data_IF_425632025430
#
_entry.id   IF_425632025430
#
_cell.length_a   1.000
_cell.length_b   1.000
_cell.length_c   1.000
_cell.angle_alpha   90.00
_cell.angle_beta   90.00
_cell.angle_gamma   90.00
#
_symmetry.space_group_name_H-M   'P 1'
#
loop_
_entity.id
_entity.type
_entity.pdbx_description
1 polymer ?
#
# COMPACT_ATOMS: atom_id res chain seq x y z
N UNK A 1 -62.91 -55.15 -19.98
CA UNK A 1 -64.16 -55.37 -19.39
C UNK A 1 -64.46 -54.67 -17.74
N UNK A 2 -65.71 -53.68 -18.38
CA UNK A 2 -65.99 -53.01 -17.02
C UNK A 2 -65.50 -52.06 -17.09
N UNK A 3 -65.88 -50.42 -17.25
CA UNK A 3 -67.07 -49.83 -17.09
C UNK A 3 -67.26 -49.87 -15.85
N UNK A 4 -67.44 -48.49 -15.23
CA UNK A 4 -68.60 -47.40 -14.86
C UNK A 4 -68.15 -46.56 -13.74
N UNK A 5 -68.19 -45.37 -14.37
CA UNK A 5 -69.63 -44.12 -14.08
C UNK A 5 -69.47 -43.01 -12.87
N UNK A 6 -68.87 -42.27 -13.53
CA UNK A 6 -69.66 -40.51 -12.04
C UNK A 6 -70.74 -40.77 -11.60
N UNK A 7 -70.49 -39.61 -10.71
CA UNK A 7 -71.73 -39.13 -10.81
C UNK A 7 -71.10 -37.84 -10.15
N UNK A 8 -71.42 -36.61 -10.66
CA UNK A 8 -72.16 -35.14 -10.94
C UNK A 8 -72.42 -34.91 -9.13
N UNK A 9 -72.32 -34.38 -9.02
CA UNK A 9 -72.97 -33.13 -7.62
C UNK A 9 -72.83 -31.64 -7.73
N UNK A 10 -73.43 -31.11 -7.90
CA UNK A 10 -74.07 -29.47 -7.70
C UNK A 10 -73.61 -28.60 -6.74
N UNK A 11 -72.87 -27.59 -7.86
CA UNK A 11 -72.52 -25.83 -7.00
C UNK A 11 -73.64 -25.87 -6.02
N UNK A 12 -73.03 -24.94 -4.76
CA UNK A 12 -73.98 -24.34 -4.06
C UNK A 12 -73.38 -23.09 -3.78
N UNK A 13 -72.81 -21.83 -4.07
CA UNK A 13 -72.95 -20.47 -4.39
C UNK A 13 -73.02 -20.01 -2.66
N UNK A 14 -72.31 -19.95 -1.70
CA UNK A 14 -72.20 -19.18 -0.56
C UNK A 14 -71.45 -17.67 -1.07
N UNK A 15 -72.46 -16.55 -1.16
CA UNK A 15 -72.17 -15.09 -1.14
C UNK A 15 -71.73 -15.08 0.31
N UNK A 16 -70.24 -14.25 0.89
CA UNK A 16 -70.09 -13.66 1.93
C UNK A 16 -69.92 -12.56 1.78
N UNK A 17 -69.71 -11.63 2.65
CA UNK A 17 -69.64 -10.14 2.11
C UNK A 17 -67.99 -10.01 2.34
N UNK A 18 -67.35 -8.80 1.50
CA UNK A 18 -66.06 -8.55 1.72
C UNK A 18 -65.96 -7.80 2.49
N UNK A 19 -65.55 -7.81 3.97
CA UNK A 19 -64.80 -7.13 4.97
C UNK A 19 -63.25 -6.31 4.59
N UNK A 20 -63.57 -5.18 3.73
CA UNK A 20 -62.46 -4.43 3.40
C UNK A 20 -61.66 -3.95 4.91
N UNK A 21 -60.90 -4.65 5.30
CA UNK A 21 -60.10 -4.15 6.36
C UNK A 21 -58.94 -3.41 5.45
N UNK A 22 -59.25 -2.27 6.01
CA UNK A 22 -57.92 -1.12 5.53
C UNK A 22 -56.96 -1.22 6.72
N UNK A 23 -55.87 -2.33 6.77
CA UNK A 23 -54.65 -1.78 7.18
C UNK A 23 -53.61 -0.44 7.01
N UNK A 24 -54.31 0.52 7.97
CA UNK A 24 -52.87 1.72 7.57
C UNK A 24 -51.37 0.38 8.25
N UNK A 25 -50.90 0.37 6.85
CA UNK A 25 -49.37 0.59 7.20
C UNK A 25 -48.61 1.39 7.65
N UNK A 26 -48.61 1.73 9.39
CA UNK A 26 -47.41 2.91 9.38
C UNK A 26 -45.78 2.06 8.60
N UNK A 27 -45.47 2.54 7.52
CA UNK A 27 -44.01 2.86 7.59
C UNK A 27 -43.05 3.23 8.38
N UNK A 28 -43.04 2.76 9.54
CA UNK A 28 -41.96 3.72 10.14
C UNK A 28 -40.06 3.42 9.38
N UNK A 29 -40.80 4.81 8.64
CA UNK A 29 -39.33 5.44 7.51
C UNK A 29 -38.42 5.36 8.80
N UNK A 30 -37.76 4.54 9.33
CA UNK A 30 -36.62 4.37 10.10
C UNK A 30 -35.39 4.86 8.91
N UNK A 31 -34.95 6.32 9.12
CA UNK A 31 -33.75 7.05 8.19
C UNK A 31 -32.60 5.76 8.89
N UNK A 32 -32.71 4.91 8.33
CA UNK A 32 -31.34 3.99 8.11
C UNK A 32 -30.20 5.05 7.52
N UNK A 33 -29.49 5.77 8.42
CA UNK A 33 -28.31 6.80 8.47
C UNK A 33 -27.58 6.08 7.86
N UNK A 34 -27.48 5.76 6.82
CA UNK A 34 -26.30 4.78 5.84
C UNK A 34 -24.69 5.66 6.58
N UNK A 35 -24.69 4.87 7.34
CA UNK A 35 -22.96 4.92 7.81
C UNK A 35 -21.94 4.54 6.79
N UNK A 36 -21.59 5.84 6.37
CA UNK A 36 -20.57 5.75 5.30
C UNK A 36 -19.28 5.24 6.01
N UNK A 37 -19.45 3.64 6.36
CA UNK A 37 -18.05 3.13 6.34
C UNK A 37 -16.80 3.70 5.16
N UNK A 38 -16.32 4.81 5.37
CA UNK A 38 -15.42 5.13 4.67
C UNK A 38 -14.35 3.87 3.97
N UNK A 39 -14.74 3.90 2.95
CA UNK A 39 -13.84 2.43 2.95
C UNK A 39 -12.19 2.99 2.33
N UNK A 40 -11.40 1.85 2.49
CA UNK A 40 -10.16 1.86 2.05
C UNK A 40 -9.80 2.41 0.54
N UNK A 41 -9.31 3.62 0.27
CA UNK A 41 -8.95 4.16 -0.94
C UNK A 41 -7.56 4.13 -1.44
N UNK A 42 -7.65 3.26 -2.71
CA UNK A 42 -6.00 4.03 -3.16
C UNK A 42 -6.02 4.63 -4.24
N UNK A 43 -5.34 5.90 -3.81
CA UNK A 43 -4.91 6.85 -5.16
C UNK A 43 -4.62 5.82 -6.39
N UNK A 44 -5.16 6.59 -7.57
CA UNK A 44 -5.11 5.97 -9.11
C UNK A 44 -3.69 6.08 -9.47
N UNK A 45 -2.92 5.49 -10.15
CA UNK A 45 -1.63 6.21 -10.44
C UNK A 45 -1.28 7.20 -11.50
N UNK A 46 -2.08 7.27 -12.15
CA UNK A 46 -2.63 8.26 -13.13
C UNK A 46 -2.80 9.77 -12.22
N UNK A 47 -3.22 9.74 -10.98
CA UNK A 47 -3.87 10.88 -10.40
C UNK A 47 -2.97 11.53 -9.42
N UNK A 48 -3.10 12.94 -9.35
CA UNK A 48 -2.09 14.01 -7.99
C UNK A 48 -2.72 13.65 -7.06
N UNK A 49 -1.75 13.76 -6.17
CA UNK A 49 -2.55 14.06 -4.67
C UNK A 49 -1.65 15.38 -4.11
N UNK A 50 -2.47 16.31 -3.40
CA UNK A 50 -1.97 17.36 -3.30
C UNK A 50 -1.10 18.29 -4.01
N UNK A 51 -2.00 18.01 -5.50
CA UNK A 51 -1.00 18.96 -6.57
C UNK A 51 0.27 17.97 -7.42
N UNK A 52 0.72 16.85 -6.15
CA UNK A 52 2.03 16.20 -6.58
C UNK A 52 1.35 14.89 -7.06
N UNK A 53 2.49 14.21 -8.33
CA UNK A 53 2.29 12.94 -8.69
C UNK A 53 3.15 11.99 -8.05
N UNK A 54 2.76 10.38 -8.18
CA UNK A 54 3.88 9.14 -7.40
C UNK A 54 5.19 9.87 -7.49
N UNK A 55 5.53 9.73 -8.59
CA UNK A 55 7.01 10.00 -8.74
C UNK A 55 7.69 11.36 -7.72
N UNK A 56 6.79 12.44 -7.55
CA UNK A 56 7.09 13.66 -6.53
C UNK A 56 7.20 13.01 -4.75
N UNK A 57 5.78 12.17 -5.02
CA UNK A 57 5.97 11.70 -3.53
C UNK A 57 6.80 10.69 -3.09
N UNK A 58 7.27 10.43 -4.04
CA UNK A 58 8.40 8.88 -3.97
C UNK A 58 9.79 9.94 -3.79
N UNK A 59 9.90 10.71 -4.45
CA UNK A 59 11.45 11.72 -4.49
C UNK A 59 11.29 12.58 -2.95
N UNK A 60 9.47 12.86 -1.95
CA UNK A 60 9.84 12.89 -1.02
C UNK A 60 9.73 12.24 0.16
N UNK A 61 9.52 10.82 -0.32
CA UNK A 61 10.01 9.97 0.93
C UNK A 61 11.47 9.45 1.13
N UNK A 62 11.81 9.76 -0.22
CA UNK A 62 13.75 9.05 -0.05
C UNK A 62 14.47 10.54 0.54
N UNK A 63 13.58 11.64 0.18
CA UNK A 63 14.13 12.77 0.69
C UNK A 63 13.65 12.78 2.55
N UNK A 64 13.18 12.25 3.09
CA UNK A 64 12.62 11.57 4.31
C UNK A 64 13.24 11.05 4.82
N UNK A 65 13.60 9.90 4.65
CA UNK A 65 14.37 8.55 4.83
C UNK A 65 16.05 8.57 4.56
N UNK A 66 16.37 9.39 3.86
CA UNK A 66 17.87 9.67 4.13
C UNK A 66 18.29 10.36 5.02
N UNK A 67 17.19 11.64 5.13
CA UNK A 67 17.39 12.73 6.37
C UNK A 67 17.36 12.13 7.51
N UNK A 68 16.87 10.82 7.84
CA UNK A 68 16.72 10.24 9.58
C UNK A 68 18.14 10.07 9.96
N UNK A 69 18.05 9.88 11.02
CA UNK A 69 19.62 9.65 11.86
C UNK A 69 19.52 8.12 11.66
N UNK A 70 20.94 7.47 12.02
CA UNK A 70 20.54 6.08 12.14
C UNK A 70 19.82 5.56 13.30
N UNK A 71 20.40 6.21 14.32
CA UNK A 71 19.24 5.96 15.95
C UNK A 71 17.84 5.77 15.29
N UNK A 72 17.31 4.68 15.69
CA UNK A 72 15.36 4.66 15.13
C UNK A 72 15.27 4.59 13.82
N UNK A 73 16.25 4.57 12.99
CA UNK A 73 15.89 4.65 11.45
C UNK A 73 14.96 3.24 10.86
N UNK A 74 14.26 3.16 10.43
CA UNK A 74 13.20 2.38 9.76
C UNK A 74 13.86 1.03 9.07
N UNK A 75 14.72 1.78 8.47
CA UNK A 75 15.38 0.69 7.98
C UNK A 75 16.29 -0.50 8.65
N UNK A 76 16.74 -0.22 9.68
CA UNK A 76 18.13 -0.77 11.20
C UNK A 76 16.22 -1.20 12.21
N UNK A 77 15.44 -1.07 11.73
CA UNK A 77 14.47 -1.16 13.22
C UNK A 77 14.57 -3.26 13.28
N UNK A 78 14.44 -3.66 14.51
CA UNK A 78 14.87 -5.24 14.76
C UNK A 78 13.10 -6.12 13.84
N UNK A 79 13.46 -6.77 13.52
CA UNK A 79 12.60 -7.61 12.79
C UNK A 79 11.74 -8.73 14.40
N UNK A 80 12.86 -8.79 15.72
CA UNK A 80 12.00 -9.42 16.62
C UNK A 80 10.95 -8.38 17.27
N UNK A 81 11.24 -7.25 16.92
CA UNK A 81 10.04 -6.20 18.02
C UNK A 81 8.73 -5.80 16.88
N UNK A 82 7.44 -6.23 17.17
CA UNK A 82 6.68 -6.31 16.42
C UNK A 82 6.08 -4.47 16.32
N UNK A 83 6.63 -3.69 17.20
CA UNK A 83 5.66 -2.20 17.40
C UNK A 83 6.70 -1.43 17.18
N UNK A 84 6.73 -0.70 16.37
CA UNK A 84 7.43 0.69 15.66
C UNK A 84 6.79 1.75 15.64
N UNK A 85 7.31 2.95 16.15
CA UNK A 85 6.90 3.99 15.70
C UNK A 85 7.44 4.82 14.94
N UNK A 86 6.63 4.62 13.54
CA UNK A 86 7.14 5.41 12.07
C UNK A 86 6.67 7.13 12.12
N UNK A 87 6.51 7.43 13.37
CA UNK A 87 6.22 8.62 13.73
C UNK A 87 6.88 9.81 13.34
N UNK A 88 8.79 8.92 13.66
CA UNK A 88 9.66 10.26 13.23
C UNK A 88 9.87 10.73 11.98
N UNK A 89 10.59 12.45 12.06
CA UNK A 89 10.45 12.53 11.03
C UNK A 89 9.12 12.89 10.46
N UNK A 90 8.00 12.50 10.56
CA UNK A 90 6.64 12.12 9.94
C UNK A 90 5.86 14.37 9.72
N UNK A 91 5.54 14.69 9.01
CA UNK A 91 4.67 15.89 8.95
C UNK A 91 3.63 16.38 8.21
N UNK A 92 2.75 17.05 7.32
CA UNK A 92 1.61 16.92 6.73
C UNK A 92 0.75 15.90 6.81
N UNK A 93 -0.01 15.72 5.62
CA UNK A 93 -1.27 14.59 5.13
C UNK A 93 -0.13 13.74 4.87
N UNK A 94 0.35 13.18 4.17
CA UNK A 94 1.10 12.26 3.34
C UNK A 94 2.26 11.96 4.93
N UNK A 95 2.14 10.18 5.54
CA UNK A 95 3.30 9.72 6.34
C UNK A 95 3.50 8.60 5.70
N UNK A 96 4.61 8.44 5.16
CA UNK A 96 5.48 7.67 4.69
C UNK A 96 6.05 6.54 5.51
N UNK A 97 5.88 5.39 4.90
CA UNK A 97 6.52 4.00 5.35
C UNK A 97 7.53 3.42 4.89
N UNK A 98 8.26 2.93 5.62
CA UNK A 98 9.58 2.04 5.29
C UNK A 98 10.23 1.19 6.21
N UNK A 99 10.92 0.02 5.94
CA UNK A 99 11.00 -1.53 7.04
C UNK A 99 12.12 -1.70 6.29
N UNK A 100 12.44 -2.78 7.09
CA UNK A 100 14.01 -3.38 6.80
C UNK A 100 13.11 -4.77 5.40
N UNK A 101 14.49 -5.02 5.36
CA UNK A 101 14.03 -6.58 4.41
C UNK A 101 14.06 -7.68 5.28
N UNK A 102 13.25 -8.77 4.75
CA UNK A 102 12.91 -9.81 5.26
C UNK A 102 11.36 -10.07 5.38
N UNK A 103 10.96 -11.31 6.20
CA UNK A 103 9.62 -11.79 6.43
C UNK A 103 9.49 -11.11 7.82
N UNK A 104 8.53 -10.49 8.16
CA UNK A 104 8.07 -9.60 9.23
C UNK A 104 6.90 -8.79 9.55
N UNK A 105 6.40 -8.53 10.43
CA UNK A 105 4.93 -8.43 11.18
C UNK A 105 5.45 -6.83 11.97
N UNK A 106 4.45 -5.86 11.56
CA UNK A 106 4.59 -4.46 12.18
C UNK A 106 3.14 -4.41 12.64
N UNK A 107 3.28 -3.63 14.39
CA UNK A 107 2.15 -3.26 14.51
C UNK A 107 2.36 -1.75 15.17
N UNK A 108 1.42 -0.69 14.45
CA UNK A 108 1.61 0.76 14.57
C UNK A 108 0.57 1.33 14.41
N UNK A 109 0.45 2.19 14.71
CA UNK A 109 -0.50 3.60 14.85
C UNK A 109 -0.61 4.71 14.07
N UNK A 110 -1.15 5.17 13.14
CA UNK A 110 -1.65 5.99 12.32
C UNK A 110 -2.78 7.16 13.05
N UNK A 111 -2.81 8.62 12.72
CA UNK A 111 -3.44 9.42 13.02
C UNK A 111 -4.10 9.38 11.77
N UNK A 112 -5.86 9.77 12.58
CA UNK A 112 -6.95 10.12 11.13
C UNK A 112 -6.41 11.06 9.92
N UNK A 113 -6.73 10.93 9.07
CA UNK A 113 -6.52 12.00 8.04
C UNK A 113 -5.12 11.79 7.57
N UNK A 114 -4.39 10.99 7.74
CA UNK A 114 -3.26 10.68 7.11
C UNK A 114 -3.53 9.70 5.75
N UNK A 115 -2.79 9.95 5.12
CA UNK A 115 -2.78 9.40 3.99
C UNK A 115 -1.52 8.43 4.20
N UNK A 116 -1.50 6.80 3.99
CA UNK A 116 -0.11 6.10 3.88
C UNK A 116 0.52 6.06 2.61
N UNK A 117 2.12 6.64 2.29
CA UNK A 117 2.57 6.04 1.35
C UNK A 117 3.55 5.34 1.32
N UNK A 118 3.02 3.89 1.09
CA UNK A 118 3.65 3.08 0.89
C UNK A 118 4.69 2.30 -0.23
N UNK A 119 6.33 2.37 0.58
CA UNK A 119 6.94 1.56 -0.24
C UNK A 119 6.41 0.06 -0.51
N UNK A 120 6.58 -0.60 -1.55
CA UNK A 120 6.09 -1.99 -1.95
C UNK A 120 7.73 -2.37 -2.01
N UNK A 121 8.23 -2.20 -3.08
CA UNK A 121 9.57 -2.49 -3.23
C UNK A 121 10.65 -1.41 -4.00
N UNK A 122 11.52 -0.95 -3.44
CA UNK A 122 11.94 0.18 -4.48
C UNK A 122 13.32 0.18 -4.19
N UNK A 123 14.35 1.22 -4.67
CA UNK A 123 15.72 1.29 -5.02
C UNK A 123 15.94 3.27 -5.19
N UNK A 124 16.80 3.72 -4.22
CA UNK A 124 17.93 4.73 -4.81
C UNK A 124 18.74 4.91 -5.29
N UNK A 125 19.18 5.74 -5.58
CA UNK A 125 20.72 5.98 -6.31
C UNK A 125 21.37 7.38 -6.08
N UNK A 126 22.43 7.35 -5.85
CA UNK A 126 22.84 8.64 -4.88
C UNK A 126 24.33 9.04 -5.44
N UNK A 127 24.71 10.13 -5.39
CA UNK A 127 25.92 11.04 -5.40
C UNK A 127 26.55 10.47 -4.26
N UNK A 128 26.59 9.76 -3.25
CA UNK A 128 26.41 9.81 -1.98
C UNK A 128 27.38 8.60 -1.33
N UNK A 129 26.67 7.12 -2.43
CA UNK A 129 26.83 5.78 -2.20
C UNK A 129 28.05 5.63 -3.27
N UNK A 130 28.41 4.23 -2.87
CA UNK A 130 29.50 3.74 -3.21
C UNK A 130 28.93 2.73 -4.45
N UNK A 131 29.26 2.30 -5.07
CA UNK A 131 28.83 1.41 -6.69
C UNK A 131 28.63 -0.22 -5.30
N UNK A 132 27.07 -0.53 -5.94
CA UNK A 132 26.54 -0.66 -7.49
C UNK A 132 25.58 0.95 -7.30
N UNK A 133 25.36 1.59 -6.43
CA UNK A 133 23.98 2.32 -5.71
C UNK A 133 24.92 3.69 -6.04
N UNK A 134 25.98 3.95 -6.99
CA UNK A 134 26.83 5.19 -7.42
C UNK A 134 26.46 6.04 -8.20
N UNK A 135 25.97 7.26 -8.62
CA UNK A 135 25.87 7.76 -10.03
C UNK A 135 26.11 9.46 -9.44
N UNK A 136 27.12 9.93 -10.33
CA UNK A 136 27.51 10.92 -10.66
C UNK A 136 26.77 12.03 -11.30
N UNK A 137 25.86 11.53 -12.07
CA UNK A 137 25.16 12.60 -12.86
C UNK A 137 23.68 12.09 -13.25
N UNK A 138 22.30 12.92 -13.08
CA UNK A 138 21.16 12.45 -13.05
C UNK A 138 20.55 11.19 -14.02
N UNK A 139 21.72 10.95 -15.11
CA UNK A 139 21.36 10.11 -16.11
C UNK A 139 22.14 8.85 -15.62
N UNK A 140 22.86 8.74 -15.16
CA UNK A 140 23.75 7.38 -14.29
C UNK A 140 22.61 7.04 -13.19
N UNK A 141 22.19 7.94 -12.24
CA UNK A 141 21.61 7.33 -10.80
C UNK A 141 20.02 7.14 -11.42
N UNK A 142 19.18 7.76 -12.66
CA UNK A 142 18.16 7.16 -13.40
C UNK A 142 18.35 5.56 -14.18
N UNK A 143 20.01 5.52 -14.59
CA UNK A 143 20.01 4.82 -15.05
C UNK A 143 20.12 3.27 -14.47
N UNK A 144 21.15 3.38 -13.28
CA UNK A 144 21.25 2.78 -11.86
C UNK A 144 20.25 2.28 -11.39
N UNK A 145 18.95 3.72 -10.47
CA UNK A 145 18.15 2.88 -10.42
C UNK A 145 17.01 2.51 -11.23
N UNK A 146 16.72 2.66 -12.38
CA UNK A 146 15.78 1.52 -13.15
C UNK A 146 16.64 0.17 -13.17
N UNK A 147 17.90 0.66 -13.56
CA UNK A 147 18.05 -1.31 -13.40
C UNK A 147 17.76 -1.68 -12.42
N UNK A 148 17.98 -1.51 -11.53
CA UNK A 148 17.62 -2.51 -10.00
C UNK A 148 16.00 -2.04 -9.70
N UNK A 149 15.38 -1.50 -10.41
CA UNK A 149 14.18 -1.38 -10.58
C UNK A 149 13.75 -2.25 -10.99
N UNK A 150 14.30 -2.72 -12.14
CA UNK A 150 13.68 -3.82 -13.61
C UNK A 150 13.57 -4.97 -12.92
N UNK A 151 14.63 -5.45 -11.90
CA UNK A 151 14.92 -6.64 -11.19
C UNK A 151 14.02 -7.52 -10.14
N UNK A 152 12.75 -6.31 -9.73
CA UNK A 152 11.78 -6.70 -9.00
C UNK A 152 10.55 -7.44 -9.69
N UNK A 153 10.31 -8.65 -8.77
CA UNK A 153 9.91 -9.40 -9.66
C UNK A 153 8.90 -10.06 -8.77
N UNK A 154 7.76 -10.57 -8.63
CA UNK A 154 6.33 -11.00 -7.71
C UNK A 154 6.03 -9.70 -7.41
N UNK A 155 5.69 -8.84 -7.36
CA UNK A 155 5.17 -7.45 -6.26
C UNK A 155 3.58 -7.64 -6.11
N UNK A 156 3.52 -8.18 -4.85
CA UNK A 156 1.96 -7.96 -4.43
C UNK A 156 1.64 -7.25 -3.22
N UNK A 157 0.42 -6.97 -2.75
CA UNK A 157 -0.15 -5.88 -1.87
C UNK A 157 -1.67 -6.38 -1.70
N UNK A 158 -1.80 -7.02 -0.41
CA UNK A 158 -3.15 -7.01 -0.37
C UNK A 158 -3.77 -6.02 1.11
N UNK A 159 -4.71 -5.45 0.85
CA UNK A 159 -5.10 -4.79 2.32
C UNK A 159 -6.38 -5.32 2.31
N UNK A 160 -6.76 -5.23 3.72
CA UNK A 160 -7.84 -5.91 4.68
C UNK A 160 -8.31 -7.13 3.27
N UNK A 161 -7.60 -7.95 3.21
CA UNK A 161 -7.70 -9.20 2.83
C UNK A 161 -8.15 -8.96 1.03
N UNK A 162 -8.10 -8.01 0.39
CA UNK A 162 -8.46 -7.50 -0.45
C UNK A 162 -7.03 -7.54 -1.44
N UNK A 163 -6.75 -8.17 -2.64
CA UNK A 163 -5.47 -7.60 -3.57
C UNK A 163 -5.84 -6.71 -4.21
N UNK A 164 -4.71 -5.81 -4.19
CA UNK A 164 -4.37 -4.61 -5.00
C UNK A 164 -4.34 -4.93 -6.32
N UNK A 165 -5.10 -4.98 -7.59
CA UNK A 165 -5.12 -5.34 -8.88
C UNK A 165 -4.53 -4.49 -9.74
N UNK A 166 -3.58 -4.76 -10.46
CA UNK A 166 -2.87 -4.20 -11.64
C UNK A 166 -1.42 -3.08 -10.81
N UNK A 167 -0.83 -3.98 -9.93
CA UNK A 167 0.07 -3.14 -9.16
C UNK A 167 1.31 -2.83 -10.06
N UNK A 168 1.40 -3.48 -11.45
CA UNK A 168 2.26 -2.94 -12.23
C UNK A 168 2.23 -1.26 -13.00
N UNK A 169 1.07 -1.01 -12.92
CA UNK A 169 0.64 0.65 -12.98
C UNK A 169 1.34 1.51 -12.13
N UNK A 170 2.26 0.87 -10.71
CA UNK A 170 2.12 1.63 -9.56
C UNK A 170 3.61 1.62 -9.59
N UNK A 171 4.53 1.47 -10.53
CA UNK A 171 5.97 1.86 -11.19
C UNK A 171 6.40 3.13 -11.04
N UNK A 172 6.97 3.89 -10.43
CA UNK A 172 7.44 5.41 -10.65
C UNK A 172 8.94 5.05 -10.43
N UNK A 173 9.21 6.21 -11.41
CA UNK A 173 10.58 6.80 -11.01
C UNK A 173 10.51 8.08 -10.74
N UNK A 174 11.46 8.61 -9.71
CA UNK A 174 11.40 9.99 -9.30
C UNK A 174 12.13 11.00 -9.94
N UNK A 175 11.57 12.56 -10.39
CA UNK A 175 12.36 13.44 -10.38
C UNK A 175 13.61 13.34 -10.19
N UNK A 176 14.82 13.60 -10.58
CA UNK A 176 15.75 13.95 -9.74
C UNK A 176 15.87 15.27 -8.31
N UNK A 177 16.40 14.58 -7.31
CA UNK A 177 15.62 15.12 -5.81
C UNK A 177 17.36 15.63 -5.49
N UNK A 178 16.94 16.88 -4.29
CA UNK A 178 18.26 16.93 -3.21
C UNK A 178 18.12 16.48 -2.25
N UNK A 179 19.09 15.67 -1.39
CA UNK A 179 18.90 15.57 0.59
C UNK A 179 20.18 15.88 0.96
N UNK A 180 20.06 15.91 1.89
CA UNK A 180 21.08 15.93 3.17
C UNK A 180 20.95 14.92 4.34
N UNK A 181 21.81 13.97 3.99
CA UNK A 181 22.50 12.93 5.05
C UNK A 181 22.85 13.33 6.13
N UNK A 182 22.83 12.69 7.30
CA UNK A 182 23.58 13.23 8.68
C UNK A 182 24.87 12.10 8.95
N UNK A 183 25.41 12.12 9.31
CA UNK A 183 26.97 11.61 9.39
C UNK A 183 27.07 11.26 10.81
N UNK A 184 26.82 9.57 10.65
CA UNK A 184 26.84 8.41 9.88
C UNK A 184 25.04 8.96 9.48
N UNK A 185 25.05 7.89 8.52
CA UNK A 185 23.98 7.73 7.72
C UNK A 185 23.39 6.42 6.91
N UNK A 186 22.26 6.26 6.55
CA UNK A 186 21.60 4.67 6.37
C UNK A 186 22.20 3.90 5.34
N UNK A 187 23.34 4.49 4.45
CA UNK A 187 24.24 3.79 3.68
C UNK A 187 25.63 4.40 3.29
N UNK A 188 26.09 5.44 4.86
CA UNK A 188 27.28 4.73 4.94
C UNK A 188 28.07 5.94 6.23
N UNK A 189 29.43 6.20 5.97
CA UNK A 189 29.70 6.59 7.58
C UNK A 189 29.62 7.93 7.18
N UNK A 190 29.94 8.80 5.67
CA UNK A 190 29.89 10.13 5.69
C UNK A 190 28.81 10.58 5.37
N UNK A 191 27.66 11.22 5.62
CA UNK A 191 26.48 12.38 5.00
C UNK A 191 27.21 13.56 4.24
N UNK A 192 26.55 14.30 3.76
CA UNK A 192 26.09 15.66 3.32
C UNK A 192 25.37 15.76 2.31
N UNK A 193 25.14 16.48 1.74
CA UNK A 193 24.49 17.50 0.36
C UNK A 193 24.74 16.25 -0.78
N UNK A 194 23.71 15.94 -1.54
CA UNK A 194 23.84 14.69 -2.37
C UNK A 194 22.42 14.87 -3.65
N UNK A 195 22.91 14.42 -4.31
CA UNK A 195 21.34 14.26 -5.27
C UNK A 195 21.12 13.05 -5.35
N UNK A 196 19.61 12.56 -5.79
CA UNK A 196 19.16 11.12 -6.04
C UNK A 196 18.54 10.86 -7.07
N UNK A 197 18.30 9.82 -7.42
CA UNK A 197 17.08 9.19 -8.64
C UNK A 197 16.43 7.57 -7.83
N UNK A 198 15.01 7.58 -7.68
CA UNK A 198 14.54 6.50 -7.25
C UNK A 198 13.97 5.66 -8.22
N UNK A 199 13.69 4.56 -8.16
CA UNK A 199 12.86 3.75 -9.07
C UNK A 199 12.03 2.73 -8.08
N UNK A 200 11.13 2.31 -8.12
CA UNK A 200 9.98 1.41 -7.58
C UNK A 200 8.48 1.40 -7.92
N UNK A 201 8.08 0.37 -6.40
CA UNK A 201 6.21 0.37 -6.29
C UNK A 201 6.06 1.07 -5.39
N UNK A 202 5.19 2.12 -5.62
CA UNK A 202 4.79 2.52 -4.85
C UNK A 202 3.10 2.89 -4.44
N UNK A 203 2.53 2.84 -3.38
CA UNK A 203 1.07 3.31 -3.34
C UNK A 203 0.39 4.06 -2.43
N UNK A 204 -0.24 4.90 -2.39
CA UNK A 204 -1.14 5.78 -1.85
C UNK A 204 -2.48 5.56 -1.13
N UNK A 205 -2.52 5.18 0.19
CA UNK A 205 -3.72 4.51 0.62
C UNK A 205 -4.33 5.62 1.51
N UNK A 206 -5.47 5.63 1.06
CA UNK A 206 -6.19 6.53 2.67
C UNK A 206 -7.19 5.29 3.15
N UNK A 207 -6.77 5.44 4.49
CA UNK A 207 -7.69 4.83 5.57
C UNK A 207 -8.58 5.04 6.08
N UNK A 208 -10.04 4.58 6.20
CA UNK A 208 -10.56 5.30 7.68
C UNK A 208 -10.40 4.65 8.95
N UNK A 209 -10.80 5.38 9.75
CA UNK A 209 -10.85 4.82 11.48
C UNK A 209 -11.08 3.25 11.71
N UNK A 210 -10.03 2.83 12.27
CA UNK A 210 -10.30 1.75 12.81
C UNK A 210 -8.95 0.77 12.64
N UNK A 211 -9.32 -0.59 12.61
CA UNK A 211 -7.88 -1.63 12.03
C UNK A 211 -8.03 -2.32 10.86
N UNK A 212 -6.82 -2.55 10.50
CA UNK A 212 -6.45 -2.41 8.75
C UNK A 212 -5.49 -3.45 8.80
N UNK A 213 -5.07 -4.65 8.00
CA UNK A 213 -4.64 -5.20 7.75
C UNK A 213 -3.83 -5.20 6.16
N UNK A 214 -2.33 -4.65 6.04
CA UNK A 214 -1.48 -4.68 4.61
C UNK A 214 -0.85 -5.81 4.57
N UNK A 215 -0.57 -6.69 3.77
CA UNK A 215 0.64 -7.74 3.39
C UNK A 215 0.87 -7.64 2.12
N UNK A 216 2.41 -7.27 2.20
CA UNK A 216 3.07 -6.55 0.77
C UNK A 216 4.20 -7.13 0.54
N UNK A 217 4.79 -6.82 -0.42
CA UNK A 217 6.00 -7.20 -0.69
C UNK A 217 6.25 -7.21 -2.41
N UNK A 218 7.63 -8.29 -2.70
CA UNK A 218 8.38 -8.60 -3.81
C UNK A 218 9.73 -8.59 -3.83
N UNK A 219 10.17 -9.07 -4.84
CA UNK A 219 11.34 -9.66 -4.37
C UNK A 219 12.16 -8.82 -5.21
N UNK A 220 13.90 -8.54 -4.98
CA UNK A 220 14.85 -8.36 -6.49
C UNK A 220 15.34 -9.98 -6.46
N UNK A 221 15.49 -10.30 -7.81
CA UNK A 221 15.99 -11.52 -8.83
C UNK A 221 17.34 -11.04 -9.69
N UNK A 222 18.17 -11.52 -9.15
CA UNK A 222 19.32 -10.98 -9.60
C UNK A 222 19.95 -12.89 -10.54
N UNK A 223 20.80 -12.55 -11.47
CA UNK A 223 21.04 -13.49 -12.62
C UNK A 223 22.62 -13.21 -11.95
N UNK A 224 23.20 -14.84 -12.12
CA UNK A 224 24.60 -15.42 -12.02
C UNK A 224 25.70 -14.12 -12.88
N UNK A 225 26.31 -13.42 -12.10
CA UNK A 225 27.15 -12.19 -12.85
C UNK A 225 26.76 -10.58 -12.81
N UNK A 226 25.74 -10.61 -12.13
CA UNK A 226 25.23 -9.37 -12.38
C UNK A 226 25.74 -8.11 -11.12
N UNK A 227 26.00 -8.61 -10.04
CA UNK A 227 26.55 -8.06 -9.26
C UNK A 227 27.81 -8.87 -8.63
N UNK A 228 28.47 -9.60 -9.12
CA UNK A 228 29.83 -10.32 -9.02
C UNK A 228 29.64 -11.64 -8.28
N UNK A 229 28.24 -12.29 -8.58
CA UNK A 229 27.92 -13.32 -7.49
C UNK A 229 27.95 -14.38 -8.89
N UNK A 230 28.60 -15.73 -8.17
CA UNK A 230 28.90 -17.07 -9.33
C UNK A 230 27.62 -17.73 -9.60
N UNK A 231 26.25 -17.45 -8.45
CA UNK A 231 25.00 -18.33 -8.69
C UNK A 231 23.65 -16.71 -8.86
N UNK A 232 22.79 -17.06 -9.18
CA UNK A 232 21.74 -16.43 -9.42
C UNK A 232 21.05 -16.37 -7.52
N UNK A 233 20.38 -15.09 -7.34
CA UNK A 233 20.28 -14.96 -5.61
C UNK A 233 18.99 -14.28 -5.88
N UNK A 234 18.11 -14.39 -4.82
CA UNK A 234 16.62 -13.65 -4.38
C UNK A 234 16.98 -12.81 -3.39
N UNK A 235 16.58 -11.41 -3.17
CA UNK A 235 16.50 -10.62 -2.30
C UNK A 235 14.89 -10.46 -1.99
N UNK A 236 13.63 -11.25 -0.80
CA UNK A 236 12.68 -11.18 -0.59
C UNK A 236 12.00 -10.19 0.55
N UNK A 237 11.29 -9.72 -0.26
CA UNK A 237 10.37 -8.65 1.18
C UNK A 237 9.21 -9.07 0.95
N UNK A 238 8.82 -9.31 2.56
CA UNK A 238 7.73 -9.76 2.90
C UNK A 238 6.97 -9.57 4.27
N UNK A 239 6.00 -8.48 4.34
CA UNK A 239 5.72 -7.16 5.14
C UNK A 239 4.15 -7.53 5.55
N UNK A 240 3.85 -7.68 6.58
CA UNK A 240 2.47 -7.42 7.09
C UNK A 240 2.39 -6.73 8.22
N UNK A 241 1.77 -5.26 7.78
CA UNK A 241 1.76 -3.97 9.13
C UNK A 241 -0.07 -4.89 9.80
N UNK A 242 -0.09 -4.56 10.97
CA UNK A 242 -1.34 -4.64 11.79
C UNK A 242 -1.46 -2.91 11.74
N UNK A 243 -2.29 -1.86 11.33
CA UNK A 243 -2.20 -0.99 11.45
C UNK A 243 -3.52 -0.60 12.29
N UNK A 244 -3.22 0.47 12.77
CA UNK A 244 -4.70 0.89 13.65
C UNK A 244 -4.79 2.61 12.89
N UNK A 245 -5.70 3.06 12.65
CA UNK A 245 -5.89 4.26 12.71
C UNK A 245 -6.95 5.17 13.45
N UNK A 246 -6.38 6.19 14.05
CA UNK A 246 -7.43 6.75 15.01
C UNK A 246 -7.43 7.96 15.29
#
# INVERSE_FOLDING_TARGET
MQNLTKPTQRTRRWSAPLILVIGALLIDGGSALADHHKTVRIVPPGAQFHGRSYGQWAASFWQWSLALPLEGHPFLDSPDDPYFDFSAGQSGKVWFWSSPDGPLTRIVTMPEGKVLFLTIRDVETSTLEEPPFFGATEAEQRANSKWFADHIVNVFCIIDSVPVENLQAYRFSTPQFEFTAPTPWIFGATGGAGTSVGDGYFLMVEFPKGHHTIHYGGTYHFEAGELGNDEPFDLPHDVTIQLTVD
#
